data_IF_430274207748
#
_entry.id   IF_430274207748
#
_cell.length_a   1.000
_cell.length_b   1.000
_cell.length_c   1.000
_cell.angle_alpha   90.00
_cell.angle_beta   90.00
_cell.angle_gamma   90.00
#
_symmetry.space_group_name_H-M   'P 1'
#
loop_
_entity.id
_entity.type
_entity.pdbx_description
1 polymer ?
#
# COMPACT_ATOMS: atom_id res chain seq x y z
N UNK A 1 9.89 10.24 1.41
CA UNK A 1 11.08 11.63 1.01
C UNK A 1 11.01 11.73 -0.49
N UNK A 2 10.95 12.79 -0.86
CA UNK A 2 11.20 12.38 -2.42
C UNK A 2 11.87 12.29 -3.05
N UNK A 3 13.32 12.72 -2.53
CA UNK A 3 14.89 11.68 -3.05
C UNK A 3 14.45 10.24 -3.18
N UNK A 4 13.36 9.49 -2.86
CA UNK A 4 13.16 8.29 -2.98
C UNK A 4 12.11 7.79 -3.76
N UNK A 5 11.61 8.43 -4.34
CA UNK A 5 11.08 7.98 -5.16
C UNK A 5 10.53 7.67 -6.24
N UNK A 6 12.44 7.53 -6.93
CA UNK A 6 12.62 7.01 -7.94
C UNK A 6 12.85 5.42 -8.15
N UNK A 7 13.79 5.78 -6.14
CA UNK A 7 13.76 4.25 -6.14
C UNK A 7 12.31 3.27 -5.50
N UNK A 8 11.90 4.13 -5.54
CA UNK A 8 9.63 3.26 -5.05
C UNK A 8 9.51 2.57 -5.83
N UNK A 9 9.54 3.33 -7.23
CA UNK A 9 9.03 2.78 -8.45
C UNK A 9 9.68 1.88 -9.15
N UNK A 10 11.42 2.25 -9.36
CA UNK A 10 11.89 0.90 -9.27
C UNK A 10 12.16 -0.12 -8.52
N UNK A 11 11.59 -0.17 -7.24
CA UNK A 11 11.30 -1.39 -6.51
C UNK A 11 10.52 -2.25 -7.03
N UNK A 12 9.07 -1.21 -6.94
CA UNK A 12 7.89 -2.00 -7.90
C UNK A 12 7.37 -2.44 -8.99
N UNK A 13 8.38 -1.87 -9.98
CA UNK A 13 8.92 -2.67 -11.28
C UNK A 13 9.58 -3.72 -11.06
N UNK A 14 10.70 -3.62 -10.58
CA UNK A 14 11.38 -5.08 -10.23
C UNK A 14 10.87 -6.09 -9.48
N UNK A 15 9.67 -6.03 -8.50
CA UNK A 15 10.03 -7.10 -7.89
C UNK A 15 8.22 -7.70 -8.62
N UNK A 16 7.71 -6.73 -9.41
CA UNK A 16 6.55 -7.23 -10.26
C UNK A 16 5.12 -6.75 -9.47
N UNK A 17 5.18 -5.32 -8.57
CA UNK A 17 3.98 -5.84 -7.82
C UNK A 17 2.88 -5.02 -8.69
N UNK A 18 1.55 -5.27 -8.53
CA UNK A 18 0.70 -4.60 -9.12
C UNK A 18 -0.39 -4.07 -8.17
N UNK A 19 -0.18 -3.84 -6.82
CA UNK A 19 -0.83 -3.71 -5.49
C UNK A 19 -0.03 -2.72 -4.56
N UNK A 20 -0.68 -1.52 -4.32
CA UNK A 20 0.19 -0.81 -3.44
C UNK A 20 -0.88 -0.21 -2.16
N UNK A 21 -0.24 -0.52 -1.02
CA UNK A 21 -1.35 -0.46 0.15
C UNK A 21 -0.59 1.22 0.90
N UNK A 22 -1.24 2.19 0.68
CA UNK A 22 -0.89 3.18 1.26
C UNK A 22 -1.70 3.22 3.03
N UNK A 23 -1.09 3.15 4.02
CA UNK A 23 -1.57 3.34 5.28
C UNK A 23 -1.86 4.78 6.10
N UNK A 24 -1.78 5.67 5.29
CA UNK A 24 -1.71 7.23 6.08
C UNK A 24 -2.06 8.25 4.75
N UNK A 25 -2.46 9.16 5.18
CA UNK A 25 -2.56 10.31 4.20
C UNK A 25 -1.20 11.16 4.56
N UNK A 26 -1.04 12.31 3.02
CA UNK A 26 0.17 12.33 2.68
C UNK A 26 1.04 13.33 4.31
N UNK A 27 -0.44 14.44 4.49
CA UNK A 27 -0.40 14.91 5.98
C UNK A 27 -1.03 14.95 6.64
N UNK A 28 -0.60 14.69 7.84
CA UNK A 28 -1.54 14.56 9.52
C UNK A 28 -1.03 15.50 10.62
N UNK A 29 -2.18 16.84 11.23
CA UNK A 29 -2.00 17.21 12.09
C UNK A 29 -0.49 18.40 11.96
N UNK A 30 -0.51 18.74 10.15
CA UNK A 30 0.37 19.43 9.98
C UNK A 30 1.95 19.07 9.53
N UNK A 31 1.77 18.05 9.69
CA UNK A 31 3.19 17.16 9.93
C UNK A 31 3.24 16.05 8.21
N UNK A 32 4.52 16.42 7.45
CA UNK A 32 3.84 15.27 6.48
C UNK A 32 4.54 13.73 7.16
N UNK A 33 3.64 13.15 6.29
CA UNK A 33 3.77 11.54 6.76
C UNK A 33 4.54 10.91 5.50
N UNK A 34 4.21 11.28 4.96
CA UNK A 34 5.00 10.83 3.42
C UNK A 34 4.54 11.58 2.50
N UNK A 35 5.41 11.71 1.21
CA UNK A 35 5.47 12.66 -0.06
C UNK A 35 4.65 11.93 -1.11
N UNK A 36 4.16 12.61 -1.81
CA UNK A 36 3.56 12.27 -3.02
C UNK A 36 4.41 11.76 -3.94
N UNK A 37 4.48 10.32 -4.01
CA UNK A 37 5.29 9.36 -5.12
C UNK A 37 4.42 9.18 -6.46
N UNK A 38 3.32 10.21 -6.54
CA UNK A 38 2.66 9.49 -8.26
C UNK A 38 1.91 10.96 -8.69
N UNK A 39 1.68 11.27 -9.75
CA UNK A 39 1.35 12.17 -10.93
C UNK A 39 0.05 12.70 -10.11
N UNK A 40 0.15 14.12 -10.13
CA UNK A 40 -1.45 15.19 -9.68
C UNK A 40 -2.74 15.06 -10.56
N UNK A 41 -2.14 14.89 -12.08
CA UNK A 41 -3.16 15.19 -13.11
C UNK A 41 -3.16 13.88 -13.34
N UNK A 42 -4.32 13.84 -14.09
CA UNK A 42 -5.03 12.29 -14.78
C UNK A 42 -4.29 12.65 -15.92
N UNK A 43 -3.78 11.60 -17.01
CA UNK A 43 -3.58 11.45 -17.84
C UNK A 43 -1.87 12.07 -18.48
N UNK A 44 -1.28 13.13 -17.41
CA UNK A 44 -0.18 13.69 -17.57
C UNK A 44 0.96 12.78 -16.84
N UNK A 45 1.79 12.18 -17.96
CA UNK A 45 3.05 11.47 -17.28
C UNK A 45 4.07 12.08 -16.07
N UNK A 46 4.47 11.49 -15.37
CA UNK A 46 5.32 12.13 -14.85
C UNK A 46 6.58 10.78 -14.40
N UNK A 47 8.11 11.55 -14.39
CA UNK A 47 9.13 10.39 -14.37
C UNK A 47 9.56 10.43 -13.44
N UNK A 48 9.90 9.20 -12.80
CA UNK A 48 10.34 8.98 -11.38
C UNK A 48 11.58 8.11 -11.54
N UNK A 49 12.92 8.63 -12.05
CA UNK A 49 14.26 8.03 -12.73
C UNK A 49 13.56 6.87 -13.93
N UNK A 50 14.29 5.90 -14.19
CA UNK A 50 13.71 5.24 -15.07
C UNK A 50 12.52 4.98 -15.52
N UNK A 51 11.25 5.21 -14.61
CA UNK A 51 10.09 4.65 -14.55
C UNK A 51 8.98 6.22 -15.07
N UNK A 52 8.53 5.45 -16.26
CA UNK A 52 7.19 6.97 -16.01
C UNK A 52 5.90 6.55 -15.56
N UNK A 53 5.23 7.22 -14.73
CA UNK A 53 3.88 6.46 -14.44
C UNK A 53 2.62 7.56 -14.51
N UNK A 54 2.02 6.96 -14.51
CA UNK A 54 1.05 7.43 -15.96
C UNK A 54 -0.39 7.24 -14.77
N UNK A 55 -1.18 8.44 -14.13
CA UNK A 55 -2.53 7.99 -13.10
C UNK A 55 -3.58 8.17 -14.08
N UNK A 56 -4.04 7.22 -14.39
CA UNK A 56 -5.02 7.28 -15.54
C UNK A 56 -6.73 7.00 -14.94
N UNK A 57 -6.74 6.64 -13.24
CA UNK A 57 -8.62 6.99 -12.68
C UNK A 57 -8.05 6.62 -11.55
N UNK A 58 -9.28 7.37 -10.70
CA UNK A 58 -9.20 8.01 -9.37
C UNK A 58 -10.64 7.54 -8.74
N UNK A 59 -10.78 6.51 -7.76
CA UNK A 59 -11.94 6.10 -7.36
C UNK A 59 -12.21 6.71 -6.14
N UNK A 60 -13.09 7.81 -5.52
CA UNK A 60 -12.62 8.63 -4.16
C UNK A 60 -14.01 7.56 -3.46
N UNK A 61 -13.84 7.16 -2.76
CA UNK A 61 -14.62 6.16 -1.60
C UNK A 61 -14.43 6.98 0.13
N UNK A 62 -15.83 6.47 0.49
CA UNK A 62 -15.68 7.51 2.06
C UNK A 62 -14.37 7.28 2.78
N UNK A 63 -14.08 5.85 2.86
CA UNK A 63 -12.99 5.41 3.65
C UNK A 63 -11.56 5.57 3.13
N UNK A 64 -11.52 4.84 1.72
CA UNK A 64 -10.30 5.24 1.31
C UNK A 64 -10.48 5.75 -0.30
N UNK A 65 -9.13 5.79 -1.00
CA UNK A 65 -9.43 5.99 -2.73
C UNK A 65 -8.27 4.95 -3.19
N UNK A 66 -9.27 4.49 -4.38
CA UNK A 66 -8.04 4.17 -5.45
C UNK A 66 -7.39 4.38 -6.64
N UNK A 67 -6.50 4.37 -6.86
CA UNK A 67 -5.53 5.19 -7.79
C UNK A 67 -4.82 3.84 -8.82
N UNK A 68 -5.70 4.28 -9.99
CA UNK A 68 -4.96 3.26 -10.85
C UNK A 68 -3.84 3.81 -11.84
N UNK A 69 -2.63 3.25 -11.57
CA UNK A 69 -1.46 4.18 -12.76
C UNK A 69 -0.57 2.86 -13.54
N UNK A 70 -0.44 3.46 -14.61
CA UNK A 70 0.43 2.44 -15.52
C UNK A 70 1.57 2.92 -15.36
N UNK A 71 2.34 1.93 -15.47
CA UNK A 71 4.34 2.08 -15.21
C UNK A 71 4.77 1.74 -17.01
N UNK A 72 5.31 2.32 -17.39
CA UNK A 72 6.40 2.25 -18.40
C UNK A 72 8.17 2.68 -17.99
N UNK A 73 9.01 1.31 -18.33
CA UNK A 73 10.46 2.03 -18.06
C UNK A 73 10.72 2.19 -19.18
N UNK A 74 11.74 3.26 -19.13
CA UNK A 74 12.93 3.46 -20.44
C UNK A 74 13.48 2.21 -21.07
N UNK A 75 13.29 2.33 -22.08
CA UNK A 75 13.78 1.11 -23.01
C UNK A 75 13.24 0.17 -22.77
N UNK A 76 11.93 -0.09 -22.25
CA UNK A 76 11.06 -1.22 -22.59
C UNK A 76 9.72 -0.77 -22.94
N UNK A 77 9.35 -1.47 -24.01
CA UNK A 77 7.82 -1.37 -23.99
C UNK A 77 6.76 -2.20 -23.65
N UNK A 78 6.89 -2.72 -22.49
CA UNK A 78 6.06 -2.99 -21.29
C UNK A 78 5.09 -2.09 -21.13
N UNK A 79 4.58 -2.23 -20.89
CA UNK A 79 3.64 -1.42 -20.16
C UNK A 79 2.97 -2.42 -18.54
N UNK A 80 2.79 -2.05 -17.41
CA UNK A 80 2.25 -2.41 -16.47
C UNK A 80 1.15 -1.55 -15.43
N UNK A 81 0.14 -1.99 -15.01
CA UNK A 81 -0.66 -1.36 -14.18
C UNK A 81 -0.03 -1.89 -12.95
N UNK A 82 -0.41 -1.12 -12.41
CA UNK A 82 -0.46 -0.97 -10.63
C UNK A 82 -1.70 0.17 -10.01
N UNK A 83 -2.25 -0.53 -9.07
CA UNK A 83 -3.46 0.02 -8.23
C UNK A 83 -3.03 0.28 -6.66
N UNK A 84 -2.60 1.72 -6.70
CA UNK A 84 -2.83 1.95 -5.14
C UNK A 84 -4.13 2.36 -4.29
N UNK A 85 -3.61 1.66 -3.22
CA UNK A 85 -5.39 1.46 -2.25
C UNK A 85 -4.91 2.50 -1.15
N UNK A 86 -5.22 3.86 -1.32
CA UNK A 86 -4.59 4.79 0.20
C UNK A 86 -6.30 4.69 1.06
N UNK A 87 -5.94 4.17 2.79
CA UNK A 87 -6.73 4.12 3.66
C UNK A 87 -7.01 5.45 4.41
N UNK A 88 -7.99 6.21 4.15
CA UNK A 88 -7.90 7.51 4.81
C UNK A 88 -8.95 8.03 6.17
N UNK A 89 -8.93 6.73 6.37
CA UNK A 89 -10.44 6.62 7.67
C UNK A 89 -9.55 6.34 9.05
N UNK A 90 -7.64 6.18 8.83
CA UNK A 90 -7.18 6.17 9.39
C UNK A 90 -6.93 7.10 10.64
N UNK A 91 -7.36 7.24 12.06
CA UNK A 91 -7.06 8.63 12.83
C UNK A 91 -5.67 8.98 13.01
N UNK A 92 -4.84 9.94 13.30
CA UNK A 92 -3.99 10.63 14.11
C UNK A 92 -3.08 10.25 14.90
N UNK A 93 -4.50 10.03 15.78
CA UNK A 93 -4.06 9.15 17.25
C UNK A 93 -4.74 7.70 17.34
N UNK A 94 -4.30 7.01 17.82
CA UNK A 94 -4.89 5.32 18.62
C UNK A 94 -5.42 4.84 16.92
N UNK A 95 -6.26 3.74 17.05
CA UNK A 95 -6.78 2.62 16.30
C UNK A 95 -8.35 3.17 15.36
N UNK A 96 -9.07 2.83 14.60
CA UNK A 96 -9.87 3.37 14.09
C UNK A 96 -10.97 2.60 15.26
N UNK A 97 -12.15 3.42 15.04
CA UNK A 97 -12.85 2.97 16.78
C UNK A 97 -13.49 1.75 16.17
N UNK A 98 -14.28 1.45 15.12
CA UNK A 98 -14.51 0.12 14.29
C UNK A 98 -13.75 -0.30 13.22
N UNK A 99 -13.91 -1.67 13.17
CA UNK A 99 -13.36 -2.47 12.50
C UNK A 99 -13.84 -2.61 10.97
N UNK A 100 -14.85 -2.28 10.84
CA UNK A 100 -15.53 -2.68 9.83
C UNK A 100 -15.49 -2.09 8.35
N UNK A 101 -14.67 -0.48 8.22
CA UNK A 101 -14.37 -0.04 7.41
C UNK A 101 -12.68 -0.54 6.90
N UNK A 102 -11.86 -0.74 8.03
CA UNK A 102 -10.73 -1.39 8.26
C UNK A 102 -10.75 -2.94 7.16
N UNK A 103 -11.63 -3.57 7.75
CA UNK A 103 -11.81 -4.96 6.64
C UNK A 103 -12.47 -4.78 5.39
N UNK A 104 -13.56 -3.97 5.30
CA UNK A 104 -14.47 -3.74 3.79
C UNK A 104 -12.76 -3.59 2.79
N UNK A 105 -12.09 -2.54 3.24
CA UNK A 105 -10.76 -2.10 2.79
C UNK A 105 -9.52 -3.56 2.52
N UNK A 106 -9.43 -4.27 3.73
CA UNK A 106 -8.84 -5.36 3.34
C UNK A 106 -9.36 -6.09 1.47
N UNK A 107 -10.69 -6.66 2.29
CA UNK A 107 -11.38 -7.77 1.57
C UNK A 107 -11.32 -7.10 -0.41
N UNK A 108 -11.54 -5.86 -0.02
CA UNK A 108 -11.05 -4.31 -1.99
C UNK A 108 -9.60 -4.97 -2.28
N UNK A 109 -8.76 -4.73 -1.46
CA UNK A 109 -7.24 -5.19 -2.00
C UNK A 109 -7.16 -6.31 -2.33
N UNK A 110 -7.34 -7.56 -1.54
CA UNK A 110 -7.43 -8.65 -2.00
C UNK A 110 -8.22 -9.03 -2.95
N UNK A 111 -9.25 -8.74 -3.18
CA UNK A 111 -10.45 -8.62 -4.59
C UNK A 111 -9.83 -8.47 -5.77
N UNK A 112 -8.88 -6.98 -5.84
CA UNK A 112 -8.48 -6.44 -6.69
C UNK A 112 -6.57 -6.47 -7.21
N UNK A 113 -6.32 -7.67 -6.51
CA UNK A 113 -4.96 -8.07 -6.90
C UNK A 113 -4.56 -9.23 -7.47
N UNK A 114 -3.95 -8.76 -8.87
CA UNK A 114 -4.25 -10.54 -9.69
C UNK A 114 -3.24 -11.37 -9.59
N UNK A 115 -3.56 -12.65 -9.21
CA UNK A 115 -3.27 -14.21 -8.83
C UNK A 115 -1.24 -14.37 -9.38
N UNK A 116 -1.59 -13.31 -10.75
CA UNK A 116 0.20 -12.92 -10.97
C UNK A 116 0.69 -12.08 -10.46
N UNK A 117 0.55 -11.44 -9.50
CA UNK A 117 1.25 -10.51 -9.42
C UNK A 117 2.48 -10.53 -8.07
N UNK A 118 3.59 -9.82 -8.07
CA UNK A 118 4.28 -10.08 -7.25
C UNK A 118 3.95 -9.64 -5.87
N UNK A 119 4.57 -9.11 -4.94
CA UNK A 119 4.19 -8.90 -3.34
C UNK A 119 3.61 -7.74 -3.55
N UNK A 120 2.56 -7.60 -2.32
CA UNK A 120 1.89 -6.35 -2.36
C UNK A 120 3.01 -4.98 -1.45
N UNK A 121 2.85 -4.10 -1.77
CA UNK A 121 3.89 -3.17 -1.35
C UNK A 121 3.14 -2.40 -0.10
N UNK A 122 2.99 -2.33 1.06
CA UNK A 122 2.41 -2.21 2.14
C UNK A 122 3.27 -0.82 2.82
N UNK A 123 2.72 0.53 2.73
CA UNK A 123 3.54 1.37 3.63
C UNK A 123 2.60 1.95 4.13
N UNK A 124 3.38 2.85 5.35
CA UNK A 124 2.55 3.82 6.45
C UNK A 124 3.71 5.58 6.05
N UNK A 125 3.93 6.03 7.19
CA UNK A 125 4.89 6.66 7.34
C UNK A 125 6.56 6.51 7.44
N UNK A 126 6.81 5.09 9.18
CA UNK A 126 7.41 4.81 9.21
C UNK A 126 7.84 3.39 8.45
N UNK A 127 6.68 2.87 7.93
CA UNK A 127 6.33 1.08 7.46
C UNK A 127 6.67 0.36 8.87
N UNK A 128 5.83 0.64 10.12
CA UNK A 128 5.97 -0.42 10.58
C UNK A 128 4.40 -0.51 11.52
N UNK A 129 4.17 0.40 12.27
CA UNK A 129 2.38 0.35 12.94
C UNK A 129 1.36 -0.28 12.07
N UNK A 130 0.65 1.05 11.59
CA UNK A 130 -0.25 1.01 10.52
C UNK A 130 -0.09 -0.23 9.07
N UNK A 131 1.00 -0.29 9.07
CA UNK A 131 1.83 -1.30 8.35
C UNK A 131 1.87 -2.31 8.55
N UNK A 132 2.08 -3.10 10.45
CA UNK A 132 2.00 -3.86 10.05
C UNK A 132 0.75 -4.64 10.80
N UNK A 133 0.03 -3.52 11.28
CA UNK A 133 -1.74 -3.63 11.73
C UNK A 133 -1.99 -4.25 10.44
N UNK A 134 -1.72 -3.82 9.39
CA UNK A 134 -2.50 -4.18 7.89
C UNK A 134 -1.90 -5.89 7.66
N UNK A 135 -0.59 -6.35 7.96
CA UNK A 135 -0.26 -7.44 7.57
C UNK A 135 -0.37 -8.24 8.12
N UNK A 136 -0.58 -8.44 9.33
CA UNK A 136 -1.11 -9.23 10.69
C UNK A 136 -2.40 -9.17 10.73
N UNK A 137 -3.07 -8.07 10.31
CA UNK A 137 -4.69 -8.65 10.06
C UNK A 137 -4.98 -9.33 8.78
N UNK A 138 -4.61 -9.30 7.96
CA UNK A 138 -4.77 -10.18 6.36
C UNK A 138 -3.99 -11.50 6.95
N UNK A 139 -2.70 -11.67 7.28
CA UNK A 139 -2.25 -12.67 7.33
C UNK A 139 -3.03 -14.00 8.09
N UNK A 140 -3.73 -13.38 9.47
CA UNK A 140 -4.66 -13.79 10.21
C UNK A 140 -5.90 -14.32 9.64
N UNK A 141 -6.62 -13.39 9.10
CA UNK A 141 -7.77 -13.45 8.25
C UNK A 141 -7.79 -14.51 7.16
N UNK A 142 -6.39 -15.34 6.49
CA UNK A 142 -6.45 -15.69 5.31
C UNK A 142 -5.72 -17.33 6.54
N UNK A 143 -5.32 -17.15 7.69
CA UNK A 143 -4.77 -17.78 7.97
C UNK A 143 -6.25 -18.72 9.00
N UNK A 144 -7.30 -18.28 9.62
CA UNK A 144 -8.41 -18.06 10.04
C UNK A 144 -9.71 -18.88 9.09
N UNK A 145 -9.64 -18.56 7.64
CA UNK A 145 -10.00 -19.13 6.71
C UNK A 145 -9.70 -21.05 6.34
N UNK A 146 -8.38 -21.08 6.35
CA UNK A 146 -7.69 -22.34 5.99
C UNK A 146 -7.69 -22.98 7.20
N UNK A 147 -6.97 -22.54 8.33
CA UNK A 147 -6.80 -23.77 9.36
C UNK A 147 -7.74 -23.61 10.62
N UNK A 148 -8.96 -22.64 10.83
CA UNK A 148 -9.76 -22.05 11.60
C UNK A 148 -8.89 -21.80 13.11
N UNK A 149 -7.56 -21.19 12.80
CA UNK A 149 -6.70 -20.73 13.80
C UNK A 149 -6.48 -19.50 13.61
N UNK A 150 -5.74 -18.83 15.13
CA UNK A 150 -5.03 -17.42 14.36
C UNK A 150 -4.24 -17.27 15.33
N UNK A 151 -3.13 -16.53 15.33
CA UNK A 151 -1.60 -16.77 16.41
C UNK A 151 -1.03 -14.84 16.20
N UNK A 152 -1.91 -14.33 16.68
CA UNK A 152 -1.33 -12.92 16.05
C UNK A 152 -0.42 -13.19 16.86
N UNK A 153 0.21 -13.25 18.34
CA UNK A 153 1.36 -13.22 18.58
C UNK A 153 2.38 -13.46 18.35
N UNK A 154 2.74 -15.49 17.95
CA UNK A 154 3.40 -15.58 17.34
C UNK A 154 3.84 -15.04 15.73
N UNK A 155 2.87 -14.40 15.02
CA UNK A 155 2.97 -13.81 14.21
C UNK A 155 3.58 -12.40 14.17
N UNK A 156 3.35 -11.94 14.90
CA UNK A 156 3.69 -10.14 15.27
C UNK A 156 5.02 -10.71 15.72
N UNK A 157 5.56 -11.60 16.38
CA UNK A 157 7.03 -11.82 16.73
C UNK A 157 7.78 -12.59 15.49
N UNK A 158 7.16 -13.10 14.78
CA UNK A 158 8.09 -13.42 12.93
C UNK A 158 7.90 -11.94 12.74
N UNK A 159 7.01 -11.41 12.01
CA UNK A 159 7.59 -10.12 11.53
C UNK A 159 8.31 -9.46 12.15
N UNK A 160 8.57 -9.13 13.35
CA UNK A 160 9.46 -8.30 14.48
C UNK A 160 11.26 -8.77 14.01
N UNK A 161 11.39 -9.88 13.99
CA UNK A 161 12.45 -10.59 13.21
C UNK A 161 12.62 -10.32 11.64
N UNK A 162 11.87 -9.89 10.85
CA UNK A 162 12.08 -9.41 9.74
C UNK A 162 12.06 -7.87 9.41
N UNK A 163 11.16 -7.12 10.02
CA UNK A 163 11.69 -5.82 10.23
C UNK A 163 10.93 -5.37 11.67
N UNK A 164 12.18 -3.92 12.33
CA UNK A 164 11.89 -3.58 13.66
C UNK A 164 10.69 -2.92 13.60
N UNK A 165 10.01 -3.26 15.27
CA UNK A 165 9.07 -2.53 15.66
C UNK A 165 7.77 -3.08 15.15
N UNK A 166 7.93 -3.48 14.01
CA UNK A 166 6.24 -4.50 13.11
C UNK A 166 4.89 -4.41 14.71
N UNK A 167 4.07 -3.75 14.19
CA UNK A 167 2.89 -3.48 15.47
C UNK A 167 3.54 -2.71 16.40
N UNK A 168 3.40 -1.64 16.08
CA UNK A 168 4.11 -0.28 17.36
C UNK A 168 2.36 0.56 17.85
#
# INVERSE_FOLDING_TARGET
>A
MQETCGDFWRMCWEVNTCTIVMMTKLEERTRIKCDQYWPTSRGHPESYGPVTVTLTDIQQLATYCIRTLHLQRTGNSERREIRQFQFTAWPDHGVPDHPAPFLQFLRRVHAMNPPEAGPLVVHCSAGVGRTGCFIVIDSMLERMKHEDTVDIYGHVTCLRAQRNYMVQ
#
